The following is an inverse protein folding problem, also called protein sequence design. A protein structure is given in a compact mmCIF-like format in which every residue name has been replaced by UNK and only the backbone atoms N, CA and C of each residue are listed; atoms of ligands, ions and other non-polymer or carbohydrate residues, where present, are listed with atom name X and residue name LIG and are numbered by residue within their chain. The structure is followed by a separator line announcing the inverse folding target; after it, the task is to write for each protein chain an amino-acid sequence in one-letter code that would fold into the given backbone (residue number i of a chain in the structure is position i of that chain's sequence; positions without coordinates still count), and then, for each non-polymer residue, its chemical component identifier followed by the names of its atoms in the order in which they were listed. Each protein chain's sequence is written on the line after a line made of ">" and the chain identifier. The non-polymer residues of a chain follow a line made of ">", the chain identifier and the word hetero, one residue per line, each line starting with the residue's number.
data_IF_505651876379
#
_entry.id   IF_505651876379
#
_cell.length_a   1.000
_cell.length_b   1.000
_cell.length_c   1.000
_cell.angle_alpha   90.00
_cell.angle_beta   90.00
_cell.angle_gamma   90.00
#
_symmetry.space_group_name_H-M   'P 1'
#
loop_
_entity.id
_entity.type
_entity.pdbx_description
1 polymer ?
#
# COMPACT_ATOMS: atom_id res chain seq x y z
N UNK A 1 26.74 -6.12 18.72
CA UNK A 1 26.19 -7.58 17.21
C UNK A 1 24.86 -6.57 17.46
N UNK A 2 24.61 -5.63 16.51
CA UNK A 2 23.29 -5.35 16.31
C UNK A 2 22.01 -5.96 15.47
N UNK A 3 20.85 -6.60 16.35
CA UNK A 3 20.32 -7.60 15.83
C UNK A 3 19.17 -6.73 15.02
N UNK A 4 19.89 -6.74 13.53
CA UNK A 4 18.41 -6.36 12.70
C UNK A 4 17.56 -6.71 12.57
N UNK A 5 16.04 -6.39 13.35
CA UNK A 5 14.77 -7.06 13.25
C UNK A 5 14.44 -7.39 12.17
N UNK A 6 14.75 -8.93 11.55
CA UNK A 6 14.35 -9.16 10.62
C UNK A 6 12.61 -8.73 10.41
N UNK A 7 12.74 -8.18 9.11
CA UNK A 7 11.61 -7.22 8.75
C UNK A 7 9.97 -8.49 7.94
N UNK A 8 9.02 -8.31 8.72
CA UNK A 8 8.33 -9.14 8.42
C UNK A 8 7.80 -8.97 7.68
N UNK A 9 7.24 -10.81 6.62
CA UNK A 9 6.94 -10.95 5.44
C UNK A 9 5.84 -10.16 4.91
N UNK A 10 4.84 -10.08 5.38
CA UNK A 10 4.04 -9.72 5.61
C UNK A 10 3.45 -8.58 6.64
N UNK A 11 3.05 -7.64 7.05
CA UNK A 11 2.66 -6.52 7.45
C UNK A 11 1.55 -5.68 7.61
N UNK A 12 0.31 -6.00 8.18
CA UNK A 12 -0.52 -4.88 8.93
C UNK A 12 -0.46 -3.39 9.61
N UNK A 13 -1.04 -2.62 9.05
CA UNK A 13 -0.80 -1.41 9.79
C UNK A 13 -1.98 -1.55 10.05
N UNK A 14 -2.27 -1.42 11.42
CA UNK A 14 -3.64 -0.93 12.02
C UNK A 14 -3.99 0.20 13.33
N UNK A 15 -4.88 0.96 13.28
CA UNK A 15 -5.09 1.54 14.23
C UNK A 15 -7.13 1.74 14.36
N UNK A 16 -6.97 1.72 15.81
CA UNK A 16 -8.08 1.54 16.13
C UNK A 16 -9.21 0.20 15.91
N UNK A 17 -8.68 -0.82 16.01
CA UNK A 17 -9.39 -2.23 15.49
C UNK A 17 -9.20 -2.32 13.66
N UNK A 18 -8.83 -0.97 12.71
CA UNK A 18 -9.13 -0.98 11.82
C UNK A 18 -7.44 -1.56 10.88
N UNK A 19 -7.42 -1.86 9.74
CA UNK A 19 -6.45 -1.89 8.68
C UNK A 19 -6.37 -0.54 7.90
N UNK A 20 -5.53 0.22 8.02
CA UNK A 20 -5.00 0.82 7.59
C UNK A 20 -4.29 0.73 5.74
N UNK A 21 -3.35 -0.67 6.01
CA UNK A 21 -2.35 -0.84 4.97
C UNK A 21 -2.06 -2.07 5.60
N UNK A 22 -1.69 -3.09 3.79
CA UNK A 22 -0.71 -4.37 4.02
C UNK A 22 0.19 -4.06 3.26
N UNK A 23 1.28 -4.42 3.72
CA UNK A 23 2.53 -3.94 3.31
C UNK A 23 2.54 -6.12 2.95
N UNK A 24 3.40 -6.45 1.89
CA UNK A 24 3.55 -7.88 0.98
C UNK A 24 5.01 -7.51 1.17
N UNK A 25 5.77 -8.02 1.41
CA UNK A 25 7.06 -8.33 0.94
C UNK A 25 7.80 -9.09 -0.10
N UNK A 26 8.65 -8.45 -1.18
CA UNK A 26 9.09 -8.92 -2.39
C UNK A 26 9.93 -10.58 -1.49
N UNK A 27 9.73 -10.29 -0.51
CA UNK A 27 10.69 -12.34 0.21
C UNK A 27 9.50 -13.07 0.38
N UNK A 28 8.02 -12.57 -0.10
CA UNK A 28 7.40 -13.74 0.48
C UNK A 28 6.90 -14.97 -0.64
N UNK A 29 6.94 -15.89 -0.29
CA UNK A 29 7.19 -17.06 -1.21
C UNK A 29 6.43 -18.28 -0.59
N UNK A 30 5.41 -18.54 -0.45
CA UNK A 30 4.24 -19.35 0.09
C UNK A 30 4.08 -20.42 -0.96
N UNK A 31 3.90 -21.58 -1.45
CA UNK A 31 2.95 -22.05 -2.46
C UNK A 31 1.22 -22.17 -2.07
N UNK A 32 0.90 -21.92 -3.48
CA UNK A 32 -0.93 -22.11 -3.32
C UNK A 32 -1.07 -20.23 -3.52
N UNK A 33 -2.21 -20.21 -3.09
CA UNK A 33 -3.05 -19.04 -3.12
C UNK A 33 -3.04 -18.16 -1.71
N UNK A 34 -2.55 -16.82 -1.61
CA UNK A 34 -2.84 -16.77 -0.30
C UNK A 34 -3.72 -14.97 -0.30
N UNK A 35 -4.75 -15.05 0.21
CA UNK A 35 -5.01 -13.39 0.48
C UNK A 35 -4.62 -12.85 1.43
N UNK A 36 -4.76 -12.03 1.24
CA UNK A 36 -4.20 -10.41 2.56
C UNK A 36 -5.12 -9.68 2.60
N UNK A 37 -6.22 -9.64 2.04
CA UNK A 37 -7.70 -9.24 2.27
C UNK A 37 -8.78 -10.09 3.15
N UNK A 38 -9.77 -9.20 3.36
CA UNK A 38 -10.87 -9.89 3.87
C UNK A 38 -11.63 -9.86 2.75
N UNK A 39 -13.21 -10.77 2.53
CA UNK A 39 -13.54 -10.82 1.38
C UNK A 39 -14.90 -9.46 0.92
N UNK A 40 -15.03 -8.80 1.97
CA UNK A 40 -15.43 -7.77 2.28
C UNK A 40 -14.93 -6.58 1.87
N UNK A 41 -13.59 -6.04 1.49
CA UNK A 41 -12.87 -4.93 1.01
C UNK A 41 -13.26 -5.68 0.08
N UNK A 42 -13.89 -3.57 -1.16
CA UNK A 42 -14.07 -3.56 -2.17
C UNK A 42 -12.81 -3.86 -3.35
N UNK A 43 -11.67 -3.75 -2.72
CA UNK A 43 -9.89 -4.46 -3.18
C UNK A 43 -9.64 -5.99 -3.06
N UNK A 44 -8.88 -6.64 -3.41
CA UNK A 44 -8.73 -8.30 -3.43
C UNK A 44 -6.80 -8.33 -3.86
N UNK A 45 -6.42 -8.46 -2.82
CA UNK A 45 -4.72 -8.51 -2.65
C UNK A 45 -4.81 -10.30 -2.87
N UNK A 46 -4.12 -10.81 -3.23
CA UNK A 46 -3.52 -12.17 -3.19
C UNK A 46 -2.23 -12.66 -4.05
N UNK A 47 -1.38 -13.32 -3.52
CA UNK A 47 -0.04 -14.04 -3.93
C UNK A 47 -0.65 -15.32 -4.36
N UNK A 48 0.20 -16.05 -5.49
CA UNK A 48 -0.36 -17.11 -5.91
C UNK A 48 0.99 -17.82 -6.29
N UNK A 49 1.83 -18.94 -6.24
CA UNK A 49 2.45 -19.43 -6.96
C UNK A 49 2.23 -20.78 -6.98
N UNK A 50 2.68 -21.13 -8.34
CA UNK A 50 2.41 -22.78 -8.18
C UNK A 50 3.32 -23.38 -9.32
N UNK A 51 3.46 -24.28 -8.95
CA UNK A 51 4.22 -25.23 -9.44
C UNK A 51 4.43 -25.39 -10.99
N UNK A 52 5.54 -25.99 -11.89
CA UNK A 52 5.19 -26.43 -13.66
C UNK A 52 4.53 -27.18 -13.55
N UNK A 53 3.57 -26.69 -14.46
CA UNK A 53 2.36 -27.85 -15.13
C UNK A 53 1.27 -27.49 -14.31
N UNK A 54 1.20 -26.60 -13.45
CA UNK A 54 -0.25 -26.56 -12.88
C UNK A 54 -1.17 -25.74 -14.05
N UNK A 55 -2.48 -26.15 -14.20
CA UNK A 55 -3.56 -25.43 -15.48
C UNK A 55 -4.51 -24.81 -14.24
N UNK A 56 -4.84 -23.67 -14.59
CA UNK A 56 -5.80 -22.65 -13.97
C UNK A 56 -6.87 -22.68 -15.00
N UNK A 57 -7.75 -23.49 -14.92
CA UNK A 57 -8.82 -22.98 -15.64
C UNK A 57 -9.48 -21.79 -15.89
N UNK A 58 -9.27 -21.68 -17.62
CA UNK A 58 -10.15 -20.47 -18.46
C UNK A 58 -11.76 -20.35 -17.12
N UNK A 59 -12.04 -19.18 -16.78
CA UNK A 59 -13.37 -18.29 -16.23
C UNK A 59 -13.65 -16.94 -16.35
N UNK A 60 -15.30 -16.88 -16.85
CA UNK A 60 -15.39 -15.65 -16.86
C UNK A 60 -16.22 -15.08 -15.25
N UNK A 61 -16.08 -13.68 -14.97
CA UNK A 61 -16.89 -13.48 -14.19
C UNK A 61 -18.44 -13.52 -13.77
N UNK A 62 -18.92 -13.77 -12.80
CA UNK A 62 -20.16 -12.95 -12.79
C UNK A 62 -20.59 -11.67 -12.53
N UNK A 63 -21.18 -11.30 -13.53
CA UNK A 63 -21.67 -9.57 -12.98
C UNK A 63 -22.42 -9.36 -11.67
N UNK A 64 -21.68 -9.14 -10.52
CA UNK A 64 -22.42 -8.62 -9.35
C UNK A 64 -21.95 -7.25 -9.03
N UNK A 65 -23.16 -6.27 -8.76
CA UNK A 65 -23.17 -4.83 -8.36
C UNK A 65 -21.99 -4.84 -7.07
N UNK A 66 -21.36 -4.28 -6.90
CA UNK A 66 -20.30 -3.52 -5.78
C UNK A 66 -20.23 -1.79 -5.45
N UNK A 67 -20.99 -1.47 -4.41
CA UNK A 67 -21.00 -0.27 -4.33
C UNK A 67 -19.32 0.25 -3.78
N UNK A 68 -18.64 1.02 -3.97
CA UNK A 68 -17.26 1.60 -3.71
C UNK A 68 -17.66 3.17 -3.07
N UNK A 69 -17.71 2.95 -2.05
CA UNK A 69 -17.48 3.91 -0.82
C UNK A 69 -16.33 5.02 -0.62
N UNK A 70 -14.89 4.23 -1.22
CA UNK A 70 -13.27 4.82 -0.75
C UNK A 70 -12.75 4.43 -1.77
N UNK A 71 -11.64 5.17 -2.57
CA UNK A 71 -10.62 4.45 -3.03
C UNK A 71 -9.79 3.94 -2.06
N UNK A 72 -9.36 2.30 -2.53
CA UNK A 72 -8.15 1.84 -2.01
C UNK A 72 -7.32 1.88 -3.13
N UNK A 73 -5.85 1.59 -2.89
CA UNK A 73 -4.73 1.96 -4.00
C UNK A 73 -3.43 0.95 -3.40
N UNK A 74 -3.45 -0.39 -4.18
CA UNK A 74 -2.35 -0.93 -4.52
C UNK A 74 -1.03 -0.14 -5.41
N UNK A 75 0.06 -0.18 -4.63
CA UNK A 75 1.54 0.15 -5.34
C UNK A 75 2.53 -0.73 -5.41
N UNK A 76 2.63 -1.15 -6.39
CA UNK A 76 4.41 -2.08 -6.72
C UNK A 76 5.76 -1.11 -6.50
N UNK A 77 6.36 -1.87 -5.91
CA UNK A 77 7.50 -0.93 -6.02
C UNK A 77 8.47 -1.66 -7.35
N UNK A 78 8.35 -1.14 -8.32
CA UNK A 78 9.64 -1.79 -9.39
C UNK A 78 10.80 -1.41 -8.65
N UNK A 79 11.59 -0.28 -8.10
CA UNK A 79 12.60 0.38 -8.13
C UNK A 79 12.57 1.24 -7.57
N UNK A 80 13.69 1.00 -6.01
CA UNK A 80 14.18 2.43 -5.27
C UNK A 80 13.65 2.20 -3.95
N UNK A 81 13.98 3.18 -3.09
CA UNK A 81 13.34 3.37 -1.59
C UNK A 81 11.92 4.42 -1.24
N UNK A 82 10.99 4.23 -0.95
CA UNK A 82 9.93 4.78 -0.88
C UNK A 82 9.80 4.34 0.56
N UNK A 83 9.70 5.61 1.87
CA UNK A 83 8.60 5.96 2.74
C UNK A 83 7.49 6.26 2.56
N UNK A 84 6.28 5.47 3.25
CA UNK A 84 5.16 5.47 3.22
C UNK A 84 5.03 5.88 4.73
N UNK A 85 4.37 7.04 4.95
CA UNK A 85 3.59 7.23 5.89
C UNK A 85 1.79 7.17 6.45
N UNK A 86 1.83 6.84 7.83
CA UNK A 86 0.51 6.73 7.59
C UNK A 86 -0.28 7.75 8.61
N UNK A 87 -1.51 8.23 9.00
CA UNK A 87 -2.36 8.90 9.35
C UNK A 87 -3.78 8.84 9.79
N UNK A 88 -4.03 9.24 10.86
CA UNK A 88 -6.07 8.88 11.09
C UNK A 88 -6.54 9.89 10.18
N UNK A 89 -8.01 9.58 9.84
CA UNK A 89 -8.93 10.53 9.18
C UNK A 89 -8.66 11.57 9.60
N UNK A 90 -8.49 12.50 10.50
CA UNK A 90 -8.27 13.60 11.21
C UNK A 90 -6.92 14.18 11.23
N UNK A 91 -6.05 13.13 10.36
CA UNK A 91 -4.55 13.82 9.35
C UNK A 91 -3.90 13.55 11.47
N UNK A 92 -3.71 13.07 11.93
CA UNK A 92 -2.60 13.16 12.60
C UNK A 92 -1.96 12.01 12.58
N UNK A 93 -0.25 12.26 12.24
CA UNK A 93 0.62 11.11 12.23
C UNK A 93 0.43 9.52 13.24
N UNK A 94 0.81 8.30 12.86
CA UNK A 94 0.70 7.48 13.03
C UNK A 94 2.17 6.84 13.02
N UNK A 95 2.78 6.10 12.33
CA UNK A 95 3.66 5.34 11.88
C UNK A 95 4.42 5.51 10.09
N UNK A 96 5.27 5.08 10.31
CA UNK A 96 5.81 4.92 8.74
C UNK A 96 6.62 3.38 8.64
N UNK A 97 6.68 3.08 7.37
CA UNK A 97 7.22 2.17 6.73
C UNK A 97 7.88 2.34 5.35
N UNK A 98 9.33 1.41 5.14
CA UNK A 98 10.17 1.40 3.98
C UNK A 98 9.94 0.59 3.13
N UNK A 99 9.63 0.67 2.14
CA UNK A 99 9.27 0.30 1.13
C UNK A 99 10.46 -0.19 -0.01
N UNK A 100 10.87 -1.21 -0.38
CA UNK A 100 12.02 -2.04 -1.37
C UNK A 100 11.36 -1.88 -2.87
N UNK A 101 12.56 -2.16 -3.92
CA UNK A 101 12.07 -2.75 -5.05
C UNK A 101 11.67 -4.47 -4.70
N UNK A 102 10.69 -4.73 -5.39
CA UNK A 102 9.52 -5.75 -5.35
C UNK A 102 8.54 -6.19 -4.27
N UNK A 103 8.38 -4.85 -3.31
CA UNK A 103 7.35 -4.75 -2.31
C UNK A 103 6.27 -3.98 -3.07
N UNK A 104 5.11 -4.89 -2.36
CA UNK A 104 3.87 -4.49 -2.86
C UNK A 104 2.29 -3.62 -1.42
N UNK A 105 2.39 -3.16 -1.74
CA UNK A 105 1.37 -2.04 0.03
C UNK A 105 0.26 -2.04 -0.90
N UNK A 106 -0.91 -2.77 -0.54
CA UNK A 106 -2.14 -2.23 -0.75
C UNK A 106 -2.58 -0.84 0.46
N UNK A 107 -3.34 0.10 0.26
CA UNK A 107 -3.73 1.15 1.08
C UNK A 107 -5.26 1.19 1.11
N UNK A 108 -6.06 1.19 2.11
CA UNK A 108 -7.15 0.31 3.39
C UNK A 108 -7.77 2.12 3.15
N UNK A 109 -7.69 2.23 4.38
CA UNK A 109 -8.52 3.50 4.51
C UNK A 109 -7.45 4.39 5.86
N UNK A 110 -7.93 5.66 6.31
CA UNK A 110 -7.17 6.57 6.56
C UNK A 110 -6.28 7.56 5.87
N UNK A 111 -5.60 8.40 6.35
CA UNK A 111 -4.81 9.37 5.27
C UNK A 111 -3.45 8.51 5.27
N UNK A 112 -2.49 9.03 3.61
CA UNK A 112 -1.21 8.09 3.96
C UNK A 112 -0.57 8.96 3.39
N UNK A 113 0.88 8.92 2.96
CA UNK A 113 1.82 10.14 2.16
C UNK A 113 2.78 9.15 2.26
N UNK A 114 3.56 9.77 1.32
CA UNK A 114 4.85 9.17 0.57
C UNK A 114 6.11 10.48 1.07
N UNK A 115 7.21 9.69 0.63
CA UNK A 115 8.46 10.20 1.03
C UNK A 115 9.72 9.39 0.10
N UNK A 116 9.90 9.71 -1.13
CA UNK A 116 11.04 9.38 -2.17
C UNK A 116 12.18 9.34 -1.13
N UNK A 117 12.97 8.26 -1.19
CA UNK A 117 13.98 8.21 0.04
C UNK A 117 15.43 8.07 -1.27
N UNK A 118 14.82 7.07 -2.45
CA UNK A 118 16.06 7.07 -3.48
C UNK A 118 15.22 6.73 -4.80
N UNK A 119 15.52 7.22 -5.90
CA UNK A 119 14.64 7.40 -7.22
C UNK A 119 13.65 5.86 -7.47
N UNK A 120 12.67 6.38 -7.14
CA UNK A 120 11.65 5.12 -7.05
C UNK A 120 10.79 5.29 -8.42
N UNK A 121 10.90 3.59 -8.94
CA UNK A 121 9.61 3.64 -10.28
C UNK A 121 8.57 2.92 -9.34
N UNK A 122 7.41 2.94 -9.60
CA UNK A 122 6.20 1.96 -9.20
C UNK A 122 5.23 2.23 -10.02
N UNK A 123 4.22 1.14 -9.79
CA UNK A 123 2.52 0.75 -10.60
C UNK A 123 2.17 0.81 -9.39
N UNK A 124 0.72 2.10 -10.02
CA UNK A 124 -0.25 2.12 -8.84
C UNK A 124 -1.45 1.48 -9.62
N UNK A 125 -2.45 0.79 -8.83
CA UNK A 125 -3.55 0.31 -9.42
C UNK A 125 -5.06 0.76 -8.18
N UNK A 126 -6.09 1.49 -8.93
CA UNK A 126 -6.98 1.99 -8.02
C UNK A 126 -8.32 1.14 -8.85
N UNK A 127 -9.01 0.83 -7.90
CA UNK A 127 -10.44 0.65 -8.34
C UNK A 127 -11.33 1.48 -8.90
N UNK A 128 -11.74 1.44 -10.17
CA UNK A 128 -12.63 2.65 -10.65
C UNK A 128 -14.36 2.55 -9.61
N UNK A 129 -15.11 3.21 -10.06
CA UNK A 129 -15.50 4.32 -11.20
C UNK A 129 -14.20 5.76 -10.64
N UNK A 130 -13.16 6.08 -11.09
CA UNK A 130 -12.50 7.14 -10.88
C UNK A 130 -12.89 8.54 -11.17
N UNK A 131 -12.73 9.46 -9.93
CA UNK A 131 -13.52 10.60 -10.10
C UNK A 131 -12.28 12.07 -10.21
N UNK A 132 -11.04 11.63 -10.24
CA UNK A 132 -10.44 12.65 -10.40
C UNK A 132 -9.64 13.28 -9.55
N UNK A 133 -9.84 14.78 -9.49
CA UNK A 133 -9.20 15.25 -7.97
C UNK A 133 -10.03 15.63 -7.36
N UNK A 134 -11.38 15.16 -7.02
CA UNK A 134 -12.22 14.79 -5.86
C UNK A 134 -12.05 13.73 -4.99
N UNK A 135 -11.31 12.99 -5.30
CA UNK A 135 -10.63 11.41 -4.91
C UNK A 135 -10.13 12.17 -3.47
N UNK A 136 -9.42 12.62 -3.22
CA UNK A 136 -8.79 13.41 -2.08
C UNK A 136 -8.85 14.37 -1.47
N UNK A 137 -8.46 14.50 -0.22
CA UNK A 137 -8.24 15.97 0.58
C UNK A 137 -6.96 15.80 0.85
N UNK A 138 -6.27 16.91 0.51
CA UNK A 138 -4.73 16.98 0.59
C UNK A 138 -4.36 17.95 1.84
N UNK A 139 -3.41 17.31 2.84
CA UNK A 139 -3.08 18.06 4.23
C UNK A 139 -1.52 18.21 4.45
N UNK A 140 -1.37 19.45 5.08
CA UNK A 140 -0.12 19.47 5.21
C UNK A 140 0.10 18.44 6.69
N UNK A 141 1.05 17.62 6.98
CA UNK A 141 1.38 16.89 7.90
C UNK A 141 1.44 17.29 9.13
N UNK A 142 0.73 17.19 10.25
CA UNK A 142 1.08 18.04 11.28
C UNK A 142 2.00 17.11 12.78
N UNK A 143 3.53 17.70 12.80
CA UNK A 143 4.08 17.28 14.14
C UNK A 143 4.41 15.58 13.06
N UNK A 144 5.74 15.57 12.07
CA UNK A 144 6.47 14.57 12.49
C UNK A 144 7.18 14.35 13.60
N UNK A 145 7.15 13.45 14.53
CA UNK A 145 7.57 12.89 15.92
C UNK A 145 9.16 13.01 14.91
N UNK A 146 10.08 13.38 16.28
CA UNK A 146 11.71 13.83 15.71
C UNK A 146 12.31 12.64 15.66
N UNK A 147 11.89 11.44 14.79
CA UNK A 147 13.18 10.23 14.47
C UNK A 147 13.74 10.18 13.25
N UNK A 148 13.39 10.41 12.11
CA UNK A 148 14.19 11.05 10.83
C UNK A 148 13.53 12.45 10.28
N UNK A 149 14.70 13.08 10.42
CA UNK A 149 14.77 14.69 9.82
C UNK A 149 15.91 14.48 8.36
N UNK A 150 15.08 14.56 7.36
CA UNK A 150 16.10 15.46 6.43
C UNK A 150 15.24 16.08 5.57
N UNK A 151 15.28 17.20 5.97
CA UNK A 151 15.06 18.47 4.64
C UNK A 151 13.81 19.26 4.07
N UNK A 152 13.60 20.19 4.22
CA UNK A 152 12.34 20.94 3.38
C UNK A 152 12.49 20.43 1.92
N UNK A 153 12.23 19.56 1.33
CA UNK A 153 12.09 19.90 -0.39
C UNK A 153 11.03 20.56 -0.68
N UNK A 154 11.22 21.47 -1.17
CA UNK A 154 9.92 22.25 -2.55
C UNK A 154 8.93 21.59 -2.88
N UNK A 155 8.30 22.40 -3.22
CA UNK A 155 6.73 21.89 -3.51
C UNK A 155 6.24 21.10 -4.63
N UNK A 156 5.73 20.04 -4.48
CA UNK A 156 5.80 18.59 -5.47
C UNK A 156 4.55 18.46 -6.31
N UNK A 157 5.46 19.19 -7.70
CA UNK A 157 4.29 18.87 -8.72
C UNK A 157 3.28 17.67 -8.90
N UNK A 158 2.13 18.48 -9.30
CA UNK A 158 0.98 17.65 -9.63
C UNK A 158 1.16 16.65 -10.35
N UNK A 159 1.52 15.02 -10.16
CA UNK A 159 1.07 14.05 -10.87
C UNK A 159 2.29 12.72 -10.06
N UNK A 160 2.06 12.64 -8.80
CA UNK A 160 2.24 11.51 -8.09
C UNK A 160 1.02 11.30 -6.73
N UNK A 161 -0.18 10.54 -8.21
CA UNK A 161 -1.52 10.76 -7.26
C UNK A 161 -2.68 11.58 -6.99
#
# INVERSE_FOLDING_TARGET
>A
MSSVLERQLIQKVTHDGSVLGIIISANFREPGIHFFTPSNLSQQVAYMRHSKGKVIQPHVHNPVPREVYHTQEVILIKQGKLRVDFYTEQQQYLESHILYAGDTILLIQGGHGFEVIEEVEMIEIKQGPYVGDHDKTRFFAHQRGEKYISTPSRAVSSCIV
#
